data_IF_830153081626
#
_entry.id   IF_830153081626
#
_cell.length_a   1.000
_cell.length_b   1.000
_cell.length_c   1.000
_cell.angle_alpha   90.00
_cell.angle_beta   90.00
_cell.angle_gamma   90.00
#
_symmetry.space_group_name_H-M   'P 1'
#
loop_
_entity.id
_entity.type
_entity.pdbx_description
1 polymer ?
#
# COMPACT_ATOMS: atom_id res chain seq x y z
N UNK A 1 -9.79 40.51 4.65
CA UNK A 1 -10.63 39.26 4.68
C UNK A 1 -10.14 38.88 3.15
N UNK A 2 -9.19 38.15 2.64
CA UNK A 2 -8.88 37.18 1.65
C UNK A 2 -8.88 36.01 2.25
N UNK A 3 -10.08 35.36 1.30
CA UNK A 3 -10.30 33.96 1.44
C UNK A 3 -9.29 33.42 0.54
N UNK A 4 -8.00 32.40 1.90
CA UNK A 4 -7.07 31.57 0.80
C UNK A 4 -8.32 30.35 0.05
N UNK A 5 -7.74 30.36 -1.09
CA UNK A 5 -7.90 29.30 -2.05
C UNK A 5 -7.87 27.94 -0.78
N UNK A 6 -8.20 26.92 -0.26
CA UNK A 6 -8.06 26.08 0.38
C UNK A 6 -7.36 25.24 -0.56
N UNK A 7 -5.50 25.16 -1.18
CA UNK A 7 -5.69 24.56 -1.91
C UNK A 7 -5.50 22.90 -0.78
N UNK A 8 -6.26 22.05 -2.12
CA UNK A 8 -5.99 20.84 -2.10
C UNK A 8 -4.55 20.44 -1.36
N UNK A 9 -5.17 18.83 -0.19
CA UNK A 9 -3.32 18.48 0.26
C UNK A 9 -2.78 17.94 -0.93
N UNK A 10 -3.47 17.51 -1.70
CA UNK A 10 -2.97 17.02 -2.87
C UNK A 10 -1.91 17.90 -3.61
N UNK A 11 -2.47 19.30 -3.73
CA UNK A 11 -2.07 20.20 -4.36
C UNK A 11 -0.63 20.74 -3.77
N UNK A 12 -0.48 21.05 -2.53
CA UNK A 12 0.63 20.73 -1.66
C UNK A 12 1.16 19.70 -1.32
N UNK A 13 1.17 18.63 -1.64
CA UNK A 13 1.89 17.70 -1.81
C UNK A 13 2.98 17.82 -3.21
N UNK A 14 2.23 18.23 -4.38
CA UNK A 14 2.96 18.01 -5.43
C UNK A 14 3.94 19.37 -5.81
N UNK A 15 3.35 20.33 -5.00
CA UNK A 15 4.50 21.64 -5.08
C UNK A 15 5.60 21.26 -3.99
N UNK A 16 5.85 20.16 -3.11
CA UNK A 16 7.20 19.82 -2.29
C UNK A 16 7.53 18.32 -3.28
N UNK A 17 6.69 17.91 -4.52
CA UNK A 17 7.26 16.93 -5.21
C UNK A 17 7.81 17.81 -6.05
N UNK A 18 7.96 18.69 -6.77
CA UNK A 18 8.31 19.48 -8.29
C UNK A 18 10.39 19.42 -8.00
N UNK A 19 10.77 19.76 -7.22
CA UNK A 19 12.27 19.43 -6.97
C UNK A 19 12.53 17.86 -7.54
N UNK A 20 12.05 17.06 -7.22
CA UNK A 20 11.61 15.43 -7.42
C UNK A 20 11.35 14.98 -9.04
N UNK A 21 10.65 16.07 -9.77
CA UNK A 21 9.84 15.36 -10.85
C UNK A 21 10.79 14.34 -12.05
N UNK A 22 12.00 14.96 -12.28
CA UNK A 22 12.84 14.08 -12.86
C UNK A 22 12.62 12.58 -12.39
N UNK A 23 13.27 12.90 -10.84
CA UNK A 23 13.18 10.91 -10.34
C UNK A 23 12.09 10.34 -10.74
N UNK A 24 11.03 10.57 -10.20
CA UNK A 24 9.70 10.36 -9.92
C UNK A 24 9.25 9.84 -11.57
N UNK A 25 9.69 10.58 -12.69
CA UNK A 25 9.24 10.27 -14.05
C UNK A 25 10.26 8.87 -14.58
N UNK A 26 11.48 9.32 -14.12
CA UNK A 26 12.08 8.07 -14.24
C UNK A 26 11.67 6.77 -13.69
N UNK A 27 11.28 6.74 -12.50
CA UNK A 27 10.68 5.93 -11.68
C UNK A 27 9.42 5.22 -12.81
N UNK A 28 8.61 6.02 -12.92
CA UNK A 28 7.12 5.99 -14.07
C UNK A 28 8.09 4.74 -15.22
N UNK A 29 8.77 5.50 -15.99
CA UNK A 29 9.44 4.84 -16.64
C UNK A 29 9.80 3.55 -16.87
N UNK A 30 10.93 3.54 -16.12
CA UNK A 30 11.26 2.38 -15.53
C UNK A 30 10.55 1.22 -15.17
N UNK A 31 9.23 1.69 -14.50
CA UNK A 31 8.29 0.65 -13.91
C UNK A 31 7.30 0.07 -15.41
N UNK A 32 6.77 1.00 -16.49
CA UNK A 32 6.81 0.69 -18.26
C UNK A 32 7.93 -0.60 -18.22
N UNK A 33 8.95 0.22 -18.58
CA UNK A 33 9.84 -1.09 -19.21
C UNK A 33 9.92 -2.10 -18.26
N UNK A 34 9.65 -2.20 -16.98
CA UNK A 34 9.59 -3.37 -16.15
C UNK A 34 8.42 -4.06 -16.48
N UNK A 35 7.28 -3.45 -16.58
CA UNK A 35 6.31 -4.45 -17.24
C UNK A 35 5.80 -5.17 -18.09
N UNK A 36 6.78 -3.81 -19.33
CA UNK A 36 6.90 -4.88 -20.64
C UNK A 36 7.88 -6.04 -20.74
N UNK A 37 8.87 -5.63 -20.08
CA UNK A 37 10.09 -6.97 -19.06
C UNK A 37 8.72 -8.08 -19.22
N UNK A 38 7.96 -7.65 -18.21
CA UNK A 38 6.99 -8.67 -17.44
C UNK A 38 6.12 -9.16 -18.12
N UNK A 39 5.65 -9.29 -19.38
CA UNK A 39 5.17 -9.56 -20.48
C UNK A 39 5.57 -10.83 -20.93
N UNK A 40 7.04 -10.77 -21.17
CA UNK A 40 7.76 -11.45 -22.15
C UNK A 40 7.87 -13.31 -21.77
N UNK A 41 7.50 -13.43 -20.26
CA UNK A 41 7.22 -14.40 -19.52
C UNK A 41 6.17 -15.59 -20.44
N UNK A 42 5.19 -14.69 -20.33
CA UNK A 42 3.80 -14.94 -20.58
C UNK A 42 3.54 -15.08 -21.97
N UNK A 43 3.95 -14.70 -22.83
CA UNK A 43 4.38 -14.52 -24.48
C UNK A 43 5.11 -15.80 -25.13
N UNK A 44 6.10 -16.06 -23.79
CA UNK A 44 6.79 -16.96 -24.28
C UNK A 44 6.00 -18.64 -23.56
N UNK A 45 5.63 -18.60 -22.60
CA UNK A 45 5.22 -19.42 -22.13
C UNK A 45 3.98 -19.84 -23.16
N UNK A 46 2.98 -19.07 -23.49
CA UNK A 46 1.56 -19.48 -24.49
C UNK A 46 2.57 -20.00 -25.75
N UNK A 47 3.93 -19.11 -26.62
CA UNK A 47 3.99 -19.47 -26.96
C UNK A 47 4.43 -21.01 -27.73
N UNK A 48 5.19 -21.51 -26.33
CA UNK A 48 5.89 -22.65 -26.17
C UNK A 48 4.32 -23.57 -25.66
N UNK A 49 3.58 -23.37 -24.97
CA UNK A 49 1.95 -24.05 -25.37
C UNK A 49 1.62 -24.49 -26.69
N UNK A 50 1.54 -23.58 -27.28
CA UNK A 50 0.97 -23.57 -28.77
C UNK A 50 2.00 -24.29 -29.86
N UNK A 51 3.24 -24.30 -29.63
CA UNK A 51 4.32 -25.42 -30.29
C UNK A 51 4.22 -26.88 -30.04
N UNK A 52 4.03 -27.34 -28.73
CA UNK A 52 3.39 -28.13 -28.34
C UNK A 52 2.48 -29.14 -28.42
N UNK A 53 1.04 -27.82 -28.99
CA UNK A 53 -0.08 -28.27 -29.20
C UNK A 53 -0.40 -29.17 -30.54
N UNK A 54 0.69 -28.18 -31.58
CA UNK A 54 0.87 -28.55 -33.05
C UNK A 54 2.00 -29.81 -33.01
N UNK A 55 2.64 -30.22 -32.23
CA UNK A 55 3.58 -31.47 -32.53
C UNK A 55 5.22 -30.57 -32.89
N UNK A 56 5.10 -29.35 -33.23
CA UNK A 56 5.98 -29.00 -33.46
C UNK A 56 7.18 -28.58 -32.03
N UNK A 57 7.43 -29.40 -31.72
CA UNK A 57 8.64 -29.54 -30.41
C UNK A 57 9.92 -29.80 -30.44
N UNK A 58 10.49 -28.74 -31.08
CA UNK A 58 12.44 -29.53 -31.21
C UNK A 58 13.18 -28.73 -29.41
N UNK A 59 13.60 -29.67 -28.89
CA UNK A 59 13.99 -29.50 -27.45
C UNK A 59 14.97 -27.79 -27.63
N UNK A 60 15.49 -27.54 -28.38
CA UNK A 60 15.98 -26.21 -28.58
C UNK A 60 15.51 -25.27 -28.65
N UNK A 61 14.54 -25.02 -29.72
CA UNK A 61 13.42 -24.16 -29.46
C UNK A 61 12.27 -23.72 -28.50
N UNK A 62 12.14 -24.83 -27.68
CA UNK A 62 11.46 -24.49 -26.41
C UNK A 62 12.76 -24.30 -25.36
N UNK A 63 14.11 -24.77 -25.23
CA UNK A 63 15.17 -24.22 -24.46
C UNK A 63 15.14 -22.84 -24.56
N UNK A 64 14.95 -21.91 -26.08
CA UNK A 64 15.24 -20.60 -26.54
C UNK A 64 14.08 -19.47 -26.08
N UNK A 65 12.79 -20.49 -25.70
CA UNK A 65 11.98 -19.65 -25.38
C UNK A 65 11.77 -19.68 -23.77
N UNK A 66 12.25 -20.60 -23.23
CA UNK A 66 12.69 -20.97 -21.71
C UNK A 66 13.90 -19.49 -21.72
N UNK A 67 14.66 -19.57 -22.26
CA UNK A 67 16.08 -18.36 -22.07
C UNK A 67 15.17 -17.37 -22.41
N UNK A 68 14.60 -16.40 -23.39
CA UNK A 68 13.47 -15.62 -23.47
C UNK A 68 12.71 -15.30 -22.27
N UNK A 69 11.91 -16.03 -21.36
CA UNK A 69 11.43 -16.11 -20.42
C UNK A 69 11.85 -15.83 -19.52
N UNK A 70 13.36 -16.02 -19.00
CA UNK A 70 13.97 -15.46 -17.98
C UNK A 70 15.03 -14.65 -18.24
N UNK A 71 15.26 -14.24 -19.44
CA UNK A 71 15.66 -12.74 -19.49
C UNK A 71 14.69 -11.65 -19.06
N UNK A 72 13.13 -11.54 -19.63
CA UNK A 72 12.59 -10.85 -20.01
C UNK A 72 11.91 -10.86 -18.05
N UNK A 73 12.16 -12.07 -17.32
CA UNK A 73 11.59 -11.43 -15.63
C UNK A 73 12.57 -10.97 -14.89
N UNK A 74 14.25 -11.11 -15.51
CA UNK A 74 15.32 -10.62 -15.11
C UNK A 74 15.37 -9.40 -15.37
N UNK A 75 14.74 -8.99 -16.63
CA UNK A 75 14.49 -7.12 -16.79
C UNK A 75 13.95 -6.67 -15.92
N UNK A 76 12.47 -7.20 -15.96
CA UNK A 76 10.98 -6.91 -14.86
C UNK A 76 11.54 -6.59 -13.28
N UNK A 77 12.38 -7.84 -12.81
CA UNK A 77 13.00 -7.43 -11.23
C UNK A 77 13.79 -6.38 -11.42
N UNK A 78 15.20 -6.60 -12.10
CA UNK A 78 16.13 -5.31 -11.90
C UNK A 78 15.49 -4.13 -12.75
N UNK A 79 14.99 -3.52 -13.50
CA UNK A 79 13.72 -2.48 -13.67
C UNK A 79 12.94 -2.23 -12.67
N UNK A 80 11.90 -3.21 -12.13
CA UNK A 80 11.03 -2.87 -10.98
C UNK A 80 12.15 -2.34 -9.89
N UNK A 81 13.02 -3.23 -9.40
CA UNK A 81 13.75 -2.35 -8.25
C UNK A 81 14.44 -1.33 -8.45
N UNK A 82 15.44 -0.86 -9.55
CA UNK A 82 15.47 0.81 -10.30
C UNK A 82 14.56 1.65 -10.17
N UNK A 83 13.18 1.33 -10.27
CA UNK A 83 11.62 1.68 -10.58
C UNK A 83 11.49 2.27 -8.98
N UNK A 84 11.67 1.28 -7.38
CA UNK A 84 11.12 1.57 -6.74
C UNK A 84 12.19 2.35 -5.99
N UNK A 85 13.81 1.82 -6.05
CA UNK A 85 14.45 2.63 -5.58
C UNK A 85 14.80 4.37 -5.84
N UNK A 86 14.61 4.64 -6.87
CA UNK A 86 14.31 6.22 -7.12
C UNK A 86 13.02 7.02 -7.07
N UNK A 87 11.88 5.93 -6.73
CA UNK A 87 10.66 6.46 -6.11
C UNK A 87 11.14 6.59 -4.63
N UNK A 88 11.80 5.56 -3.93
CA UNK A 88 11.61 6.18 -1.96
C UNK A 88 12.73 7.25 -2.18
N UNK A 89 13.75 7.23 -3.18
CA UNK A 89 14.91 8.51 -3.29
C UNK A 89 14.18 9.75 -2.99
N UNK A 90 12.79 10.20 -4.28
CA UNK A 90 12.29 11.02 -4.13
C UNK A 90 11.10 11.39 -3.18
N UNK A 91 10.52 9.90 -2.76
CA UNK A 91 10.23 10.40 -1.11
C UNK A 91 10.44 11.14 -0.09
N UNK A 92 12.06 10.43 -0.22
CA UNK A 92 12.67 10.76 1.44
C UNK A 92 12.77 12.13 1.23
N UNK A 93 13.01 12.56 0.24
CA UNK A 93 13.31 14.38 -0.25
C UNK A 93 12.21 15.09 -0.37
N UNK A 94 10.97 14.71 -0.44
CA UNK A 94 9.88 15.02 -0.47
C UNK A 94 9.61 14.79 1.10
N UNK A 95 9.99 13.81 1.88
CA UNK A 95 9.65 14.03 3.27
C UNK A 95 10.29 15.18 4.05
N UNK A 96 11.68 15.22 3.70
CA UNK A 96 12.90 15.87 4.21
C UNK A 96 12.10 17.82 3.66
N UNK A 97 11.87 17.87 2.89
CA UNK A 97 10.84 19.10 2.18
C UNK A 97 9.92 19.86 3.28
N UNK A 98 9.54 18.83 3.52
CA UNK A 98 7.70 18.63 4.55
C UNK A 98 8.43 18.93 5.80
N UNK A 99 9.36 18.23 6.59
CA UNK A 99 9.94 18.57 7.59
C UNK A 99 10.69 19.83 7.99
N UNK A 100 11.54 20.32 6.73
CA UNK A 100 11.90 21.52 6.93
C UNK A 100 11.23 22.74 7.14
N UNK A 101 10.06 22.51 5.76
CA UNK A 101 8.76 23.73 6.18
C UNK A 101 8.08 23.56 7.25
N UNK A 102 7.73 22.45 8.00
CA UNK A 102 7.19 22.77 9.31
C UNK A 102 7.96 23.35 10.04
N UNK A 103 9.46 22.52 10.42
CA UNK A 103 9.79 23.72 11.31
C UNK A 103 10.92 24.95 10.93
N UNK A 104 10.76 25.64 9.97
CA UNK A 104 11.00 26.68 9.37
C UNK A 104 9.52 27.67 9.76
N UNK A 105 8.61 27.06 9.47
CA UNK A 105 7.01 27.95 9.95
C UNK A 105 7.04 27.93 11.66
N UNK A 106 7.47 26.43 12.39
CA UNK A 106 7.41 26.19 13.95
C UNK A 106 8.41 27.56 14.31
N UNK A 107 9.07 27.98 13.36
CA UNK A 107 10.15 29.47 14.13
C UNK A 107 9.58 30.41 14.36
N UNK A 108 8.53 30.73 13.24
CA UNK A 108 7.79 31.95 13.42
C UNK A 108 6.53 32.33 14.30
N UNK A 109 6.12 30.77 14.81
CA UNK A 109 5.05 30.79 15.89
C UNK A 109 5.40 31.69 16.84
N UNK A 110 4.35 32.24 17.80
CA UNK A 110 4.54 33.39 19.30
C UNK A 110 4.65 32.17 20.03
N UNK A 111 6.17 32.52 20.97
CA UNK A 111 6.46 31.66 21.91
C UNK A 111 5.15 30.94 22.99
N UNK A 112 4.79 31.72 23.52
CA UNK A 112 3.39 31.22 24.02
C UNK A 112 2.43 30.23 23.31
N UNK A 113 1.82 29.95 21.69
CA UNK A 113 2.06 28.57 21.37
C UNK A 113 2.53 27.55 21.37
N UNK A 114 3.92 28.01 21.57
CA UNK A 114 4.83 26.99 21.80
C UNK A 114 5.05 26.22 23.04
N UNK A 115 4.96 27.01 24.15
CA UNK A 115 4.65 26.80 25.63
C UNK A 115 3.69 26.23 26.02
N UNK A 116 2.38 26.72 25.33
CA UNK A 116 0.82 25.81 25.56
C UNK A 116 0.82 24.37 25.09
N UNK A 117 1.23 23.91 24.01
CA UNK A 117 2.21 22.77 23.50
C UNK A 117 2.81 22.12 24.05
N UNK A 118 2.29 20.83 24.36
CA UNK A 118 3.33 19.34 24.65
C UNK A 118 4.38 19.02 23.53
N UNK A 119 5.56 18.89 23.68
CA UNK A 119 6.76 18.67 23.39
C UNK A 119 6.08 17.34 22.36
N UNK A 120 5.74 16.40 23.08
CA UNK A 120 5.63 15.14 22.91
C UNK A 120 4.52 15.06 21.19
N UNK A 121 3.56 16.38 21.31
CA UNK A 121 3.02 16.66 20.03
C UNK A 121 3.23 16.88 18.85
N UNK A 122 4.45 17.86 18.62
CA UNK A 122 5.65 18.02 17.74
C UNK A 122 6.09 17.09 17.35
N UNK A 123 6.97 16.62 18.44
CA UNK A 123 7.60 15.10 17.27
C UNK A 123 6.60 13.87 17.20
N UNK A 124 5.53 13.99 17.28
CA UNK A 124 4.48 13.09 16.50
C UNK A 124 3.82 13.94 15.25
N UNK A 125 3.64 15.11 15.11
CA UNK A 125 3.57 15.97 13.94
C UNK A 125 5.10 15.76 12.80
N UNK A 126 6.06 16.01 13.00
CA UNK A 126 7.54 16.41 12.86
C UNK A 126 8.02 15.06 12.12
N UNK A 127 8.09 14.01 13.26
CA UNK A 127 8.75 12.57 12.65
C UNK A 127 7.50 11.68 12.19
N UNK A 128 6.44 11.42 13.28
CA UNK A 128 5.53 10.48 12.82
C UNK A 128 4.27 10.28 12.11
N UNK A 129 4.08 11.71 11.63
CA UNK A 129 3.02 12.12 11.16
C UNK A 129 3.10 11.90 9.68
N UNK A 130 4.71 12.76 9.15
CA UNK A 130 5.60 12.76 7.96
C UNK A 130 6.08 11.50 7.71
N UNK A 131 6.52 11.16 8.61
CA UNK A 131 7.07 8.88 8.18
C UNK A 131 6.18 8.51 7.70
N UNK A 132 4.88 8.67 8.15
CA UNK A 132 3.27 7.84 7.20
C UNK A 132 3.41 8.16 5.97
N UNK A 133 3.52 9.53 5.36
CA UNK A 133 3.36 9.87 4.09
C UNK A 133 4.52 8.88 2.90
N UNK A 134 5.84 8.24 3.50
CA UNK A 134 6.91 7.54 3.06
C UNK A 134 5.90 6.88 2.09
N UNK A 135 5.30 5.30 2.64
CA UNK A 135 4.50 4.18 2.08
C UNK A 135 4.09 4.95 1.06
N UNK A 136 2.52 5.79 0.77
CA UNK A 136 2.23 5.92 -0.26
C UNK A 136 2.78 7.01 -1.31
N UNK A 137 3.88 7.75 -0.85
CA UNK A 137 4.58 8.75 -2.26
C UNK A 137 5.68 7.29 -2.54
N UNK A 138 6.17 6.57 -1.49
CA UNK A 138 7.60 5.45 -2.27
C UNK A 138 6.78 4.65 -3.48
N UNK A 139 5.53 3.88 -3.11
CA UNK A 139 4.48 2.95 -3.78
C UNK A 139 4.02 3.04 -4.37
N UNK A 140 2.56 4.20 -4.02
CA UNK A 140 1.69 4.57 -5.33
C UNK A 140 2.35 5.03 -6.77
N UNK A 141 3.18 6.01 -6.76
CA UNK A 141 3.85 6.01 -8.22
C UNK A 141 4.04 4.85 -9.22
N UNK A 142 5.09 3.96 -8.56
CA UNK A 142 6.19 2.67 -9.83
C UNK A 142 4.66 1.62 -9.40
N UNK A 143 3.93 1.52 -8.79
CA UNK A 143 3.20 0.16 -8.49
C UNK A 143 1.71 0.41 -9.28
N UNK A 144 0.91 1.78 -8.92
CA UNK A 144 0.01 1.84 -9.33
C UNK A 144 0.41 2.00 -11.37
N UNK A 145 1.47 2.20 -11.28
CA UNK A 145 1.70 2.38 -13.05
C UNK A 145 1.81 0.76 -13.53
N UNK A 146 2.15 0.17 -13.04
CA UNK A 146 2.60 -1.18 -13.28
C UNK A 146 0.83 -1.99 -13.18
N UNK A 147 0.87 -1.89 -11.84
CA UNK A 147 -0.74 -2.24 -11.71
C UNK A 147 -1.56 -2.18 -12.87
N UNK A 148 -1.67 -0.85 -13.28
CA UNK A 148 -3.02 -0.80 -14.42
C UNK A 148 -1.95 -1.12 -15.90
N UNK A 149 -0.93 -0.92 -15.90
CA UNK A 149 -0.59 -1.37 -17.16
C UNK A 149 -0.48 -2.63 -17.47
N UNK A 150 -0.05 -3.78 -16.81
CA UNK A 150 0.39 -5.28 -17.15
C UNK A 150 -0.80 -5.54 -17.18
N UNK A 151 -2.14 -5.29 -16.91
CA UNK A 151 -3.72 -5.78 -17.09
C UNK A 151 -3.91 -5.51 -18.59
N UNK A 152 -3.92 -4.04 -18.72
CA UNK A 152 -4.24 -3.54 -19.69
C UNK A 152 -3.59 -4.19 -21.15
N UNK A 153 -2.16 -4.42 -20.75
CA UNK A 153 -1.08 -4.84 -21.75
C UNK A 153 -1.45 -6.29 -22.09
N UNK A 154 -1.66 -7.05 -20.74
CA UNK A 154 -2.49 -8.93 -21.09
C UNK A 154 -3.93 -8.94 -21.45
N UNK A 155 -4.61 -7.68 -21.46
CA UNK A 155 -5.93 -7.73 -22.24
C UNK A 155 -5.62 -7.82 -23.57
N UNK A 156 -4.71 -6.49 -24.72
CA UNK A 156 -4.32 -6.49 -25.66
C UNK A 156 -3.70 -7.48 -25.79
N UNK A 157 -3.42 -8.38 -25.31
CA UNK A 157 -2.15 -9.46 -25.98
C UNK A 157 -3.41 -10.74 -26.04
N UNK A 158 -4.30 -10.87 -25.23
CA UNK A 158 -5.26 -11.84 -25.37
C UNK A 158 -5.97 -11.29 -26.93
N UNK A 159 -6.76 -10.20 -26.63
CA UNK A 159 -7.63 -9.81 -28.21
C UNK A 159 -6.68 -10.16 -29.32
N UNK A 160 -5.31 -10.13 -29.13
CA UNK A 160 -4.43 -10.58 -30.54
C UNK A 160 -4.24 -12.28 -30.58
N UNK A 161 -4.63 -13.15 -29.33
CA UNK A 161 -5.18 -14.25 -29.72
C UNK A 161 -6.36 -15.03 -30.34
N UNK A 162 -7.04 -14.58 -29.47
CA UNK A 162 -8.79 -14.77 -29.26
C UNK A 162 -9.58 -14.06 -28.47
N UNK A 163 -10.06 -13.23 -29.29
CA UNK A 163 -11.12 -12.29 -28.88
C UNK A 163 -12.30 -12.70 -27.72
N UNK A 164 -12.54 -14.11 -28.50
CA UNK A 164 -13.61 -14.89 -26.83
C UNK A 164 -12.88 -14.76 -25.64
N UNK A 165 -11.71 -15.23 -25.80
CA UNK A 165 -10.67 -15.47 -24.26
C UNK A 165 -10.63 -14.19 -23.58
N UNK A 166 -10.67 -13.06 -24.56
CA UNK A 166 -10.31 -11.79 -23.98
C UNK A 166 -11.93 -11.37 -23.39
N UNK A 167 -12.64 -11.53 -24.19
CA UNK A 167 -14.16 -11.13 -23.27
C UNK A 167 -14.32 -12.28 -22.63
N UNK A 168 -14.24 -13.26 -21.87
CA UNK A 168 -14.01 -14.24 -20.75
C UNK A 168 -13.54 -14.12 -19.63
N UNK A 169 -12.11 -13.29 -20.05
CA UNK A 169 -11.25 -12.58 -18.91
C UNK A 169 -11.53 -11.65 -18.78
N UNK A 170 -12.76 -10.68 -19.17
CA UNK A 170 -12.91 -9.70 -18.77
C UNK A 170 -14.38 -9.63 -17.78
N UNK A 171 -15.02 -11.16 -17.61
CA UNK A 171 -16.03 -10.98 -16.84
C UNK A 171 -15.08 -11.26 -15.22
N UNK A 172 -13.95 -11.67 -14.93
CA UNK A 172 -13.66 -11.79 -13.49
C UNK A 172 -13.26 -10.02 -13.41
N UNK A 173 -13.47 -8.77 -14.14
CA UNK A 173 -13.66 -7.21 -13.81
C UNK A 173 -14.77 -7.31 -12.58
N UNK A 174 -15.94 -7.56 -13.18
CA UNK A 174 -16.97 -7.11 -12.56
C UNK A 174 -17.63 -7.88 -11.32
N UNK A 175 -17.42 -9.21 -11.60
CA UNK A 175 -16.89 -9.63 -10.68
C UNK A 175 -16.14 -9.21 -9.15
N UNK A 176 -14.97 -8.90 -9.46
CA UNK A 176 -13.41 -8.57 -8.75
C UNK A 176 -14.74 -7.29 -8.09
N UNK A 177 -14.64 -6.64 -8.92
CA UNK A 177 -15.52 -5.39 -8.61
C UNK A 177 -16.97 -5.15 -7.52
N UNK A 178 -18.01 -6.40 -7.92
CA UNK A 178 -18.84 -6.73 -6.39
C UNK A 178 -18.71 -6.99 -5.83
N UNK A 179 -17.02 -8.00 -5.56
CA UNK A 179 -16.51 -8.42 -4.45
C UNK A 179 -16.15 -7.61 -3.28
N UNK A 180 -15.25 -6.31 -4.13
CA UNK A 180 -14.59 -4.91 -3.72
C UNK A 180 -15.80 -4.35 -3.05
N UNK A 181 -17.16 -3.90 -3.69
CA UNK A 181 -18.03 -2.91 -3.39
C UNK A 181 -18.67 -3.76 -1.62
N UNK A 182 -18.77 -4.62 -2.03
CA UNK A 182 -19.14 -5.90 -0.64
C UNK A 182 -18.59 -5.56 0.27
N UNK A 183 -17.03 -5.74 0.23
CA UNK A 183 -16.35 -5.19 1.26
C UNK A 183 -16.11 -3.50 1.47
N UNK A 184 -15.99 -2.76 0.89
CA UNK A 184 -16.47 -1.52 1.35
C UNK A 184 -17.40 -0.89 1.98
N UNK A 185 -18.40 -2.03 2.15
CA UNK A 185 -19.75 -1.35 2.50
C UNK A 185 -19.92 -1.46 4.31
N UNK A 186 -20.01 -0.19 4.79
CA UNK A 186 -19.93 0.01 5.95
C UNK A 186 -18.56 0.37 6.15
N UNK A 187 -17.65 0.46 5.41
CA UNK A 187 -16.02 0.53 5.90
C UNK A 187 -15.89 1.40 6.90
N UNK A 188 -16.40 2.80 6.38
CA UNK A 188 -16.03 3.82 7.71
C UNK A 188 -16.46 3.47 8.93
N UNK A 189 -17.49 2.77 9.30
CA UNK A 189 -18.02 2.86 10.71
C UNK A 189 -17.61 1.25 11.10
N UNK A 190 -16.64 0.56 10.63
CA UNK A 190 -15.94 -0.64 10.82
C UNK A 190 -14.52 0.02 11.25
N UNK A 191 -14.00 0.53 10.68
CA UNK A 191 -12.44 1.02 10.66
C UNK A 191 -12.63 1.89 11.84
N UNK A 192 -13.89 2.97 11.97
CA UNK A 192 -13.76 3.74 13.26
C UNK A 192 -13.93 3.16 14.29
N UNK A 193 -14.55 1.59 14.48
CA UNK A 193 -14.63 1.30 15.54
C UNK A 193 -13.51 0.69 15.95
N UNK A 194 -12.82 -0.09 14.91
CA UNK A 194 -11.35 -0.63 15.34
C UNK A 194 -10.38 0.64 15.63
N UNK A 195 -10.59 2.12 15.18
CA UNK A 195 -9.96 2.83 15.64
C UNK A 195 -10.04 3.42 16.84
N UNK A 196 -11.53 3.74 17.25
CA UNK A 196 -11.85 3.78 18.66
C UNK A 196 -10.98 2.82 19.83
N UNK A 197 -11.80 2.01 19.69
CA UNK A 197 -10.72 0.52 20.40
C UNK A 197 -9.38 0.71 20.63
N UNK A 198 -8.44 0.72 19.46
CA UNK A 198 -7.04 0.92 19.59
C UNK A 198 -7.02 2.11 21.01
N UNK A 199 -7.67 3.26 20.11
CA UNK A 199 -7.22 4.68 20.88
C UNK A 199 -7.65 4.10 22.59
N UNK A 200 -8.69 3.49 23.06
CA UNK A 200 -8.91 3.61 24.11
C UNK A 200 -7.98 2.30 24.60
N UNK A 201 -7.42 1.47 24.00
CA UNK A 201 -6.38 0.44 24.36
C UNK A 201 -4.66 1.59 24.65
N UNK A 202 -4.83 2.22 23.53
CA UNK A 202 -3.50 3.07 24.36
C UNK A 202 -3.03 3.93 25.20
N UNK A 203 -4.64 5.03 25.62
CA UNK A 203 -4.72 5.34 26.78
C UNK A 203 -4.87 4.90 27.90
N UNK A 204 -5.75 3.20 27.91
CA UNK A 204 -5.25 2.45 29.19
C UNK A 204 -4.06 1.80 29.33
N UNK A 205 -3.17 1.54 28.21
CA UNK A 205 -1.85 1.95 28.56
C UNK A 205 -0.55 2.96 29.20
N UNK A 206 -0.97 4.29 28.46
CA UNK A 206 -0.72 4.95 29.20
C UNK A 206 -0.91 5.16 30.48
N UNK A 207 -2.34 5.19 30.73
CA UNK A 207 -3.00 5.47 32.21
C UNK A 207 -2.05 4.14 33.12
N UNK A 208 -2.38 3.08 32.98
CA UNK A 208 -1.71 1.64 33.70
C UNK A 208 -0.25 2.21 33.94
N UNK A 209 0.32 2.05 32.65
CA UNK A 209 1.91 2.50 32.85
C UNK A 209 2.46 3.58 33.93
N UNK A 210 1.97 4.89 33.59
CA UNK A 210 1.67 6.59 34.63
C UNK A 210 1.58 6.14 35.79
N UNK A 211 0.21 5.13 36.32
CA UNK A 211 -0.45 5.24 37.52
C UNK A 211 0.57 4.31 38.06
N UNK A 212 1.63 3.32 37.78
CA UNK A 212 2.06 2.15 37.92
C UNK A 212 2.65 2.31 39.38
N UNK A 213 3.17 3.44 40.08
CA UNK A 213 3.59 3.45 41.47
C UNK A 213 2.41 3.57 42.77
N UNK A 214 1.23 4.64 42.05
CA UNK A 214 0.19 4.60 42.82
C UNK A 214 -0.36 3.61 43.12
N UNK A 215 -0.38 2.61 41.85
CA UNK A 215 -1.49 1.52 41.71
C UNK A 215 -0.55 0.35 42.94
N UNK A 216 0.68 0.43 42.93
CA UNK A 216 1.64 -0.74 44.02
C UNK A 216 1.49 0.10 45.28
N UNK A 217 1.34 1.04 45.62
CA UNK A 217 1.52 1.66 47.17
C UNK A 217 -0.09 1.54 47.41
N UNK A 218 -0.89 1.72 46.34
CA UNK A 218 -2.15 1.48 47.45
C UNK A 218 -2.90 0.45 47.57
N UNK A 219 -1.83 -0.91 46.67
CA UNK A 219 -2.20 -1.74 46.35
C UNK A 219 -3.43 -2.34 45.68
N UNK A 220 -3.75 -1.65 44.94
CA UNK A 220 -5.25 -1.48 43.44
C UNK A 220 -4.71 -2.12 42.15
N UNK A 221 -3.56 -3.04 42.68
CA UNK A 221 -3.21 -3.64 41.13
C UNK A 221 -4.23 -4.23 40.15
N UNK A 222 -4.81 -5.45 40.98
CA UNK A 222 -6.39 -5.75 40.20
C UNK A 222 -7.07 -4.90 39.51
N UNK A 223 -7.55 -3.83 39.74
CA UNK A 223 -8.62 -3.62 39.52
C UNK A 223 -7.74 -2.09 38.31
N UNK A 224 -6.65 -1.51 38.34
CA UNK A 224 -6.21 -1.22 37.13
C UNK A 224 -5.61 -2.07 36.26
N UNK A 225 -5.04 -2.97 36.46
CA UNK A 225 -5.05 -4.28 35.43
C UNK A 225 -6.23 -4.43 34.80
N UNK A 226 -6.88 -5.49 35.29
CA UNK A 226 -8.86 -5.56 34.66
C UNK A 226 -9.28 -4.35 33.63
N UNK A 227 -8.87 -3.18 34.37
CA UNK A 227 -9.15 -2.00 33.10
C UNK A 227 -8.40 -1.80 31.84
N UNK A 228 -6.82 -2.32 32.17
CA UNK A 228 -6.18 -2.19 30.70
C UNK A 228 -6.59 -4.01 29.96
N UNK A 229 -6.56 -4.83 30.83
CA UNK A 229 -7.14 -6.19 30.06
C UNK A 229 -7.87 -6.09 29.16
N UNK A 230 -9.29 -5.47 29.81
CA UNK A 230 -10.69 -4.69 29.37
C UNK A 230 -10.84 -4.11 27.87
N UNK A 231 -9.73 -3.58 28.15
CA UNK A 231 -9.45 -2.28 26.71
C UNK A 231 -8.17 -3.07 25.61
N UNK A 232 -8.00 -4.27 26.06
CA UNK A 232 -7.15 -4.91 25.39
C UNK A 232 -8.01 -5.80 24.80
N UNK A 233 -9.10 -6.40 25.48
CA UNK A 233 -9.54 -7.71 24.80
C UNK A 233 -11.05 -6.73 23.63
N UNK A 234 -11.16 -5.74 24.10
CA UNK A 234 -12.25 -4.46 23.29
C UNK A 234 -11.30 -4.58 22.14
N UNK A 235 -10.34 -4.19 21.81
CA UNK A 235 -9.37 -4.10 20.67
C UNK A 235 -9.43 -5.20 19.99
N UNK A 236 -9.06 -6.25 20.81
CA UNK A 236 -8.87 -7.29 19.77
C UNK A 236 -10.55 -8.11 19.54
N UNK A 237 -11.13 -7.59 20.37
CA UNK A 237 -12.57 -8.43 19.78
C UNK A 237 -12.68 -7.27 18.12
N UNK A 238 -12.63 -5.91 18.25
CA UNK A 238 -13.00 -5.33 17.30
C UNK A 238 -11.91 -5.53 16.05
N UNK A 239 -10.79 -5.88 16.31
CA UNK A 239 -9.89 -5.90 15.12
C UNK A 239 -10.51 -7.54 14.35
N UNK A 240 -10.77 -8.38 15.45
CA UNK A 240 -10.83 -9.68 15.03
C UNK A 240 -12.87 -10.03 14.17
N UNK A 241 -13.55 -9.04 14.79
CA UNK A 241 -15.21 -8.95 14.13
C UNK A 241 -14.82 -7.89 12.86
N UNK A 242 -13.98 -7.30 12.87
CA UNK A 242 -13.55 -6.50 11.04
C UNK A 242 -13.23 -7.61 9.98
N UNK A 243 -12.23 -8.23 10.24
CA UNK A 243 -11.31 -9.16 9.40
C UNK A 243 -12.41 -10.89 9.18
N UNK A 244 -13.53 -10.89 10.51
CA UNK A 244 -14.17 -12.01 9.93
C UNK A 244 -15.10 -11.55 8.66
N UNK A 245 -15.63 -10.05 9.02
CA UNK A 245 -16.32 -9.49 8.11
C UNK A 245 -16.02 -9.06 6.62
N UNK A 246 -14.53 -8.59 6.48
CA UNK A 246 -13.76 -8.56 5.39
C UNK A 246 -13.53 -9.78 4.64
N UNK A 247 -13.03 -10.51 5.28
CA UNK A 247 -12.27 -11.55 4.43
C UNK A 247 -13.16 -13.08 3.62
N UNK A 248 -14.73 -12.71 4.38
CA UNK A 248 -15.40 -13.55 3.37
C UNK A 248 -14.88 -13.15 2.00
N UNK A 249 -15.40 -11.79 1.46
CA UNK A 249 -15.34 -10.94 0.53
C UNK A 249 -13.86 -11.09 -0.35
N UNK A 250 -13.01 -10.99 0.52
CA UNK A 250 -11.52 -10.61 0.19
C UNK A 250 -10.97 -12.45 -0.19
N UNK A 251 -11.84 -13.75 0.09
CA UNK A 251 -11.30 -14.64 0.00
C UNK A 251 -12.35 -15.15 -1.17
N UNK A 252 -13.17 -14.48 -1.74
CA UNK A 252 -14.47 -14.80 -2.73
C UNK A 252 -13.84 -13.50 -3.76
N UNK A 253 -13.28 -12.81 -3.61
CA UNK A 253 -11.78 -11.82 -4.41
C UNK A 253 -10.47 -12.88 -5.13
N UNK A 254 -9.82 -12.96 -4.21
CA UNK A 254 -8.70 -14.06 -4.25
C UNK A 254 -8.66 -15.20 -4.14
N UNK A 255 -9.55 -16.57 -3.74
CA UNK A 255 -9.31 -17.57 -3.38
C UNK A 255 -9.69 -18.64 -4.96
N UNK A 256 -9.50 -18.13 -6.29
CA UNK A 256 -9.32 -19.12 -7.18
C UNK A 256 -7.58 -19.14 -7.38
N UNK A 257 -6.86 -18.53 -6.47
CA UNK A 257 -5.22 -18.44 -6.76
C UNK A 257 -4.39 -19.19 -5.79
N UNK A 258 -4.75 -19.23 -4.82
CA UNK A 258 -4.56 -20.04 -3.20
C UNK A 258 -4.44 -21.28 -2.93
N UNK A 259 -5.88 -21.86 -3.08
CA UNK A 259 -6.06 -23.01 -2.44
C UNK A 259 -5.12 -24.60 -2.99
N UNK A 260 -4.42 -23.90 -3.74
CA UNK A 260 -3.52 -25.27 -4.32
C UNK A 260 -2.05 -24.92 -3.67
N UNK A 261 -1.92 -24.22 -2.32
CA UNK A 261 -0.70 -24.63 -1.75
C UNK A 261 -0.51 -25.07 -0.25
N UNK A 262 -1.81 -25.27 0.10
CA UNK A 262 -1.43 -26.59 1.20
C UNK A 262 -2.41 -27.49 0.81
N UNK A 263 -1.68 -28.19 0.87
CA UNK A 263 -2.05 -29.72 0.96
C UNK A 263 -0.19 -30.92 0.57
#
# INVERSE_FOLDING_TARGET
MMAGKENSAMTILMDFAKPCKGKLIGSVVLAVLGALCGMIPYIAVSRGIIMICHEDYAFSKLAFLALIALAGYLGQVWLGTFSTMKSHESAFIILRNIRMAITEKLSRVPMGTILDTPSGKFKTIIVDTVEKLELPLAHMVPELTANILIPVLMLVYLFSLDWRLALISLVTIPVGAFCYMGMMKDYEKRYARVLAAGKNMDAATVEYIGGIEVVKTFNQGERSYKKYADAVAENETAKATWFKQTNGYYVMGLSRSEERRVG
#
